data_IF_534416948919
#
_entry.id   IF_534416948919
#
_cell.length_a   1.000
_cell.length_b   1.000
_cell.length_c   1.000
_cell.angle_alpha   90.00
_cell.angle_beta   90.00
_cell.angle_gamma   90.00
#
_symmetry.space_group_name_H-M   'P 1'
#
loop_
_entity.id
_entity.type
_entity.pdbx_description
1 polymer ?
#
# COMPACT_ATOMS: atom_id res chain seq x y z
N UNK A 1 -22.00 7.74 5.64
CA UNK A 1 -21.15 6.94 5.96
C UNK A 1 -20.15 7.37 5.53
N UNK A 2 -19.04 7.61 6.35
CA UNK A 2 -18.17 8.23 5.55
C UNK A 2 -17.20 7.25 4.42
N UNK A 3 -16.81 7.32 3.26
CA UNK A 3 -16.24 6.31 2.31
C UNK A 3 -14.44 5.98 2.39
N UNK A 4 -14.04 7.37 3.13
CA UNK A 4 -12.28 7.16 3.21
C UNK A 4 -11.76 6.37 4.72
N UNK A 5 -12.65 6.62 5.71
CA UNK A 5 -11.88 6.27 7.27
C UNK A 5 -11.47 5.18 7.12
N UNK A 6 -12.57 3.61 6.16
CA UNK A 6 -11.84 2.49 6.09
C UNK A 6 -10.10 2.90 5.23
N UNK A 7 -10.24 2.94 4.52
CA UNK A 7 -9.23 3.24 3.35
C UNK A 7 -7.81 3.82 4.02
N UNK A 8 -8.12 5.19 5.02
CA UNK A 8 -7.08 5.57 5.70
C UNK A 8 -6.81 4.79 6.69
N UNK A 9 -7.43 4.07 7.02
CA UNK A 9 -7.14 2.81 8.13
C UNK A 9 -5.89 1.86 7.29
N UNK A 10 -6.50 1.60 6.09
CA UNK A 10 -5.48 0.96 5.37
C UNK A 10 -4.15 1.32 5.14
N UNK A 11 -4.30 2.53 4.44
CA UNK A 11 -3.26 3.72 4.22
C UNK A 11 -1.91 3.26 5.63
N UNK A 12 -2.80 3.51 6.84
CA UNK A 12 -1.74 3.32 8.16
C UNK A 12 -0.97 2.26 8.09
N UNK A 13 -1.85 1.05 7.20
CA UNK A 13 -1.16 -0.44 7.67
C UNK A 13 0.41 -0.36 6.10
N UNK A 14 -0.52 -0.31 4.99
CA UNK A 14 0.85 0.27 3.98
C UNK A 14 1.74 0.83 4.66
N UNK A 15 1.75 1.98 4.98
CA UNK A 15 2.58 2.76 5.33
C UNK A 15 3.60 2.53 6.63
N UNK A 16 3.02 1.82 7.57
CA UNK A 16 4.13 1.09 8.32
C UNK A 16 5.18 -0.02 8.11
N UNK A 17 4.11 -1.20 6.95
CA UNK A 17 4.92 -2.13 6.11
C UNK A 17 6.24 -1.55 5.54
N UNK A 18 5.56 -0.57 4.54
CA UNK A 18 6.99 0.40 3.79
C UNK A 18 7.60 1.22 4.80
N UNK A 19 7.65 1.68 5.71
CA UNK A 19 8.41 2.45 6.41
C UNK A 19 9.65 0.98 7.03
N UNK A 20 8.69 0.08 7.62
CA UNK A 20 9.78 -1.19 7.98
C UNK A 20 10.60 -1.50 7.01
N UNK A 21 10.55 -2.09 5.66
CA UNK A 21 10.78 -2.26 4.59
C UNK A 21 11.94 -1.19 3.94
N UNK A 22 12.23 -0.41 4.26
CA UNK A 22 12.91 1.10 3.95
C UNK A 22 13.76 0.72 4.81
N UNK A 23 13.77 1.04 6.36
CA UNK A 23 14.56 0.97 6.97
C UNK A 23 15.55 -0.33 6.81
N UNK A 24 14.81 -1.30 6.66
CA UNK A 24 16.09 -2.89 6.62
C UNK A 24 16.30 -2.79 4.73
N UNK A 25 16.10 -2.03 4.16
CA UNK A 25 16.92 -1.62 2.82
C UNK A 25 17.97 -0.99 3.34
N UNK A 26 17.84 0.27 4.30
CA UNK A 26 19.01 1.27 4.91
C UNK A 26 19.93 0.13 5.57
N UNK A 27 20.19 -0.48 5.83
CA UNK A 27 20.91 -1.27 7.06
C UNK A 27 22.06 -1.86 6.02
N UNK A 28 23.09 -1.93 6.11
CA UNK A 28 24.56 -2.13 5.60
C UNK A 28 25.17 -3.44 5.82
N UNK A 29 24.38 -4.74 6.00
CA UNK A 29 25.53 -5.57 6.62
C UNK A 29 25.00 -6.66 6.40
N UNK A 30 26.03 -7.47 5.66
CA UNK A 30 26.25 -8.80 4.15
C UNK A 30 25.06 -10.34 5.48
N UNK A 31 25.49 -9.93 6.77
CA UNK A 31 24.53 -10.94 7.42
C UNK A 31 22.99 -10.93 7.60
N UNK A 32 22.54 -9.52 7.20
CA UNK A 32 21.47 -9.14 6.69
C UNK A 32 20.47 -9.91 5.38
N UNK A 33 21.42 -9.75 4.94
CA UNK A 33 20.72 -10.30 2.99
C UNK A 33 19.87 -11.81 3.47
N UNK A 34 20.18 -12.44 3.89
CA UNK A 34 19.32 -14.10 4.03
C UNK A 34 17.76 -13.53 4.38
N UNK A 35 17.71 -13.14 5.51
CA UNK A 35 16.20 -13.22 6.59
C UNK A 35 15.84 -11.20 5.42
N UNK A 36 16.40 -10.51 4.86
CA UNK A 36 16.08 -10.09 3.78
C UNK A 36 14.85 -10.20 2.88
N UNK A 37 15.77 -11.32 1.73
CA UNK A 37 15.31 -11.79 1.18
C UNK A 37 13.80 -12.55 1.44
N UNK A 38 14.09 -13.13 2.50
CA UNK A 38 12.83 -13.57 2.63
C UNK A 38 11.49 -12.67 3.13
N UNK A 39 12.19 -11.63 4.13
CA UNK A 39 11.13 -10.58 4.17
C UNK A 39 10.76 -9.15 2.61
N UNK A 40 11.48 -8.96 2.13
CA UNK A 40 11.06 -8.96 0.56
C UNK A 40 10.41 -9.66 -0.14
N UNK A 41 10.49 -10.83 -0.29
CA UNK A 41 9.27 -11.85 -0.81
C UNK A 41 7.70 -12.03 -0.01
N UNK A 42 8.38 -11.86 1.42
CA UNK A 42 6.89 -11.25 2.11
C UNK A 42 6.28 -10.06 2.08
N UNK A 43 7.02 -9.33 1.56
CA UNK A 43 6.57 -7.66 1.42
C UNK A 43 6.11 -7.88 -0.31
N UNK A 44 6.17 -8.58 -0.86
CA UNK A 44 5.71 -8.76 -2.54
C UNK A 44 4.49 -8.84 -1.89
N UNK A 45 4.22 -10.02 -1.31
CA UNK A 45 2.74 -10.78 -1.23
C UNK A 45 1.80 -9.91 -0.12
N UNK A 46 2.56 -9.26 0.78
CA UNK A 46 1.72 -8.28 1.08
C UNK A 46 1.05 -7.27 0.32
N UNK A 47 1.51 -6.80 -0.28
CA UNK A 47 1.79 -5.55 -1.86
C UNK A 47 0.66 -6.20 -2.07
N UNK A 48 0.82 -7.15 -3.06
CA UNK A 48 -0.21 -8.21 -4.20
C UNK A 48 -1.30 -8.29 -3.57
N UNK A 49 -1.45 -8.86 -1.83
CA UNK A 49 -3.03 -9.25 -1.64
C UNK A 49 -3.63 -8.01 -0.99
N UNK A 50 -2.48 -7.18 -0.23
CA UNK A 50 -3.51 -6.12 0.92
C UNK A 50 -3.56 -4.77 -0.18
N UNK A 51 -2.28 -4.40 -0.54
CA UNK A 51 -2.51 -2.98 -1.13
C UNK A 51 -2.79 -2.82 -2.77
N UNK A 52 -2.87 -4.07 -3.17
CA UNK A 52 -3.44 -4.12 -4.66
C UNK A 52 -4.77 -4.59 -5.00
N UNK A 53 -4.96 -5.95 -4.44
CA UNK A 53 -6.04 -6.70 -4.79
C UNK A 53 -7.36 -6.19 -3.54
N UNK A 54 -7.00 -5.43 -2.65
CA UNK A 54 -7.80 -5.37 -1.30
C UNK A 54 -7.99 -4.03 -1.44
N UNK A 55 -7.07 -3.41 -1.01
CA UNK A 55 -7.22 -1.26 -1.04
C UNK A 55 -7.58 -0.67 -2.29
N UNK A 56 -6.13 -1.03 -3.05
CA UNK A 56 -6.68 -0.21 -4.50
C UNK A 56 -7.86 -0.94 -5.45
N UNK A 57 -8.30 -2.11 -5.52
CA UNK A 57 -9.07 -2.47 -5.59
C UNK A 57 -10.99 -2.04 -5.32
N UNK A 58 -10.73 -1.53 -4.26
CA UNK A 58 -11.67 -0.75 -3.68
C UNK A 58 -11.68 0.76 -4.14
N UNK A 59 -10.66 1.20 -4.76
CA UNK A 59 -10.68 2.04 -5.28
C UNK A 59 -10.34 2.28 -6.69
N UNK A 60 -9.90 1.94 -7.54
CA UNK A 60 -10.12 1.76 -9.00
C UNK A 60 -11.78 1.00 -9.38
N UNK A 61 -11.81 -0.02 -8.79
CA UNK A 61 -12.72 -0.80 -9.28
C UNK A 61 -14.14 -0.31 -8.85
N UNK A 62 -13.79 1.03 -7.88
CA UNK A 62 -15.68 1.04 -7.03
C UNK A 62 -15.62 2.69 -7.08
N UNK A 63 -14.88 3.36 -5.96
CA UNK A 63 -14.25 4.28 -5.96
C UNK A 63 -14.23 5.78 -7.15
N UNK A 64 -13.00 5.19 -7.96
CA UNK A 64 -12.59 5.92 -9.05
C UNK A 64 -13.70 5.82 -10.16
N UNK A 65 -14.20 4.76 -9.99
CA UNK A 65 -15.16 4.55 -11.25
C UNK A 65 -16.69 5.77 -10.71
N UNK A 66 -16.80 5.56 -9.75
CA UNK A 66 -18.17 6.60 -9.31
C UNK A 66 -17.20 8.06 -9.75
N UNK A 67 -15.88 8.23 -9.18
CA UNK A 67 -15.81 9.83 -8.89
C UNK A 67 -15.83 10.21 -11.01
N UNK A 68 -15.23 9.48 -11.73
CA UNK A 68 -15.22 9.41 -12.92
C UNK A 68 -16.56 9.51 -14.04
N UNK A 69 -17.67 9.72 -13.13
CA UNK A 69 -18.93 9.67 -13.88
C UNK A 69 -19.07 11.25 -13.76
N UNK A 70 -19.91 11.48 -15.27
CA UNK A 70 -20.15 13.19 -15.78
C UNK A 70 -20.73 13.55 -14.55
N UNK A 71 -20.79 15.32 -14.26
CA UNK A 71 -20.92 16.29 -13.38
C UNK A 71 -20.21 15.55 -11.64
N UNK A 72 -19.68 15.08 -11.77
CA UNK A 72 -18.31 14.12 -9.83
C UNK A 72 -17.73 14.82 -10.10
N UNK A 73 -16.46 15.20 -11.10
CA UNK A 73 -15.12 15.70 -10.90
C UNK A 73 -14.66 16.32 -12.60
N UNK A 74 -15.86 17.44 -12.47
CA UNK A 74 -15.62 17.73 -14.53
C UNK A 74 -14.56 18.66 -14.21
N UNK A 75 -14.07 19.66 -13.29
CA UNK A 75 -12.79 20.76 -13.60
C UNK A 75 -11.58 20.43 -13.22
N UNK A 76 -11.83 19.11 -12.19
CA UNK A 76 -10.12 19.40 -11.24
C UNK A 76 -10.15 17.23 -11.21
N UNK A 77 -10.34 16.26 -11.81
CA UNK A 77 -10.06 15.42 -11.86
C UNK A 77 -9.02 14.71 -11.70
N UNK A 78 -8.14 14.50 -10.62
CA UNK A 78 -7.14 13.75 -10.42
C UNK A 78 -6.79 12.25 -10.70
N UNK A 79 -8.40 11.36 -11.18
CA UNK A 79 -8.47 9.90 -11.26
C UNK A 79 -6.81 9.61 -12.17
N UNK A 80 -6.88 10.05 -13.43
CA UNK A 80 -5.69 9.73 -14.31
C UNK A 80 -4.32 9.89 -14.01
N UNK A 81 -4.32 11.06 -12.62
CA UNK A 81 -2.88 10.75 -12.09
C UNK A 81 -2.94 9.76 -11.34
N UNK A 82 -3.70 9.18 -10.12
CA UNK A 82 -4.07 8.15 -9.38
C UNK A 82 -4.00 7.22 -10.00
N UNK A 83 -4.57 6.52 -11.31
CA UNK A 83 -4.14 5.51 -11.65
C UNK A 83 -2.83 5.42 -12.41
N UNK A 84 -2.35 6.26 -12.40
CA UNK A 84 -0.64 6.04 -13.41
C UNK A 84 0.48 5.72 -12.18
N UNK A 85 -0.05 6.37 -11.07
CA UNK A 85 1.00 6.19 -9.82
C UNK A 85 0.67 4.86 -9.47
N UNK A 86 -0.61 4.35 -9.53
CA UNK A 86 -0.76 3.08 -8.66
C UNK A 86 0.17 1.80 -10.17
N UNK A 87 0.37 2.47 -11.35
CA UNK A 87 0.93 1.71 -12.15
C UNK A 87 2.53 1.79 -11.83
N UNK A 88 2.96 2.65 -11.72
CA UNK A 88 4.26 2.94 -11.31
C UNK A 88 4.90 2.21 -9.87
N UNK A 89 3.90 2.34 -9.07
CA UNK A 89 4.14 1.15 -7.91
C UNK A 89 3.94 -0.28 -8.06
N UNK A 90 3.36 -0.38 -9.08
CA UNK A 90 3.60 -1.76 -9.58
C UNK A 90 4.45 -2.11 -10.00
N UNK A 91 5.39 -1.49 -10.99
CA UNK A 91 6.40 -1.23 -11.79
C UNK A 91 7.51 -1.57 -11.08
N UNK A 92 7.59 -0.88 -9.51
CA UNK A 92 8.70 -0.49 -8.60
C UNK A 92 8.25 -2.22 -8.09
N UNK A 93 6.92 -2.38 -7.18
CA UNK A 93 6.92 -4.14 -6.84
C UNK A 93 7.59 -5.05 -8.14
N UNK A 94 7.63 -4.87 -9.04
CA UNK A 94 8.25 -5.84 -10.12
C UNK A 94 9.69 -5.74 -10.21
N UNK A 95 10.43 -4.18 -10.11
CA UNK A 95 11.54 -4.66 -9.33
C UNK A 95 12.00 -5.49 -8.54
N UNK A 96 11.32 -5.21 -7.20
CA UNK A 96 11.30 -6.32 -6.12
C UNK A 96 11.62 -7.34 -6.22
N UNK A 97 10.00 -8.21 -6.91
CA UNK A 97 10.10 -9.22 -7.32
C UNK A 97 11.13 -9.61 -8.22
N UNK A 98 11.70 -9.07 -9.29
CA UNK A 98 12.94 -9.53 -10.09
C UNK A 98 14.43 -9.99 -9.10
N UNK A 99 14.35 -8.60 -8.19
CA UNK A 99 15.65 -9.16 -7.50
C UNK A 99 15.11 -10.13 -6.37
N UNK A 100 14.20 -10.40 -6.17
CA UNK A 100 14.18 -11.98 -5.36
C UNK A 100 14.43 -12.84 -6.14
N UNK A 101 13.98 -12.74 -7.00
CA UNK A 101 14.08 -14.28 -7.79
C UNK A 101 15.40 -14.48 -8.11
N UNK A 102 16.10 -12.96 -8.91
CA UNK A 102 17.88 -13.37 -8.55
C UNK A 102 18.71 -13.18 -7.16
N UNK A 103 17.83 -13.30 -6.16
CA UNK A 103 18.59 -12.80 -4.97
C UNK A 103 19.49 -11.50 -4.87
N UNK A 104 19.19 -11.04 -5.62
CA UNK A 104 19.42 -9.12 -5.81
C UNK A 104 19.37 -8.42 -5.15
N UNK A 105 19.68 -8.45 -3.73
CA UNK A 105 19.54 -7.73 -2.60
C UNK A 105 19.78 -5.91 -3.09
N UNK A 106 20.25 -5.69 -4.21
CA UNK A 106 20.62 -4.36 -4.24
C UNK A 106 19.89 -3.94 -5.12
N UNK A 107 18.82 -4.66 -6.22
CA UNK A 107 17.52 -4.54 -6.89
C UNK A 107 16.26 -4.35 -6.33
N UNK A 108 16.85 -5.37 -4.77
CA UNK A 108 15.34 -5.06 -4.12
C UNK A 108 15.11 -3.85 -3.30
N UNK A 109 16.31 -3.65 -2.68
CA UNK A 109 16.63 -1.79 -2.22
C UNK A 109 16.00 -1.20 -3.11
N UNK A 110 16.64 -1.01 -3.93
CA UNK A 110 16.00 0.85 -5.55
C UNK A 110 14.73 -0.04 -5.29
N UNK A 111 14.04 -1.18 -5.53
CA UNK A 111 12.18 -1.54 -5.82
C UNK A 111 11.83 -1.25 -4.56
N UNK A 112 11.74 -1.26 -3.43
CA UNK A 112 11.39 -1.04 -1.92
C UNK A 112 11.27 1.03 -2.14
N UNK A 113 12.52 1.28 -2.38
CA UNK A 113 12.48 3.01 -2.08
C UNK A 113 11.88 3.53 -3.33
N UNK A 114 11.73 2.84 -4.21
CA UNK A 114 11.17 3.60 -5.77
C UNK A 114 9.22 3.45 -5.17
N UNK A 115 9.40 2.13 -4.97
CA UNK A 115 7.59 1.59 -4.11
C UNK A 115 7.51 3.07 -2.87
N UNK A 116 8.21 3.15 -2.20
CA UNK A 116 8.27 4.02 -1.46
C UNK A 116 8.02 5.38 -1.36
N UNK A 117 8.71 6.14 -2.21
CA UNK A 117 8.76 7.65 -2.83
C UNK A 117 7.03 7.76 -2.97
N UNK A 118 6.89 7.05 -4.47
CA UNK A 118 5.50 6.70 -4.95
C UNK A 118 4.19 7.17 -4.00
N UNK A 119 4.01 5.72 -3.28
CA UNK A 119 3.02 5.67 -2.57
C UNK A 119 2.76 6.68 -1.63
N UNK A 120 3.77 6.95 -0.79
CA UNK A 120 4.06 8.26 0.32
C UNK A 120 3.34 9.45 -0.26
N UNK A 121 4.17 9.67 -1.69
CA UNK A 121 3.11 11.12 -2.15
C UNK A 121 1.80 11.07 -3.10
N UNK A 122 1.60 9.13 -3.14
CA UNK A 122 0.17 8.93 -3.54
C UNK A 122 -1.41 9.03 -2.52
N UNK A 123 -0.49 8.39 -1.25
CA UNK A 123 -1.38 8.54 -0.21
C UNK A 123 -1.66 9.62 0.20
N UNK A 124 -0.39 10.69 0.48
CA UNK A 124 -0.61 11.50 1.01
C UNK A 124 -1.92 12.73 0.39
N UNK A 125 -1.61 12.55 -1.58
CA UNK A 125 -2.85 12.98 -2.12
C UNK A 125 -4.44 12.72 -1.87
N UNK A 126 -4.26 11.20 -1.70
CA UNK A 126 -5.44 10.92 -1.46
C UNK A 126 -6.38 10.90 0.04
N UNK A 127 -4.98 11.13 0.96
CA UNK A 127 -5.87 10.99 2.30
C UNK A 127 -6.22 13.11 2.35
N UNK A 128 -5.48 13.78 1.83
CA UNK A 128 -6.06 14.83 2.13
C UNK A 128 -6.45 15.48 1.19
N UNK A 129 -6.51 15.39 -0.33
CA UNK A 129 -7.34 16.01 -1.67
C UNK A 129 -8.43 15.41 -1.71
N UNK A 130 -7.56 14.05 -2.28
CA UNK A 130 -8.91 13.24 -3.32
C UNK A 130 -10.03 12.62 -2.30
N UNK A 131 -9.79 12.29 -1.03
CA UNK A 131 -10.95 11.68 -0.31
C UNK A 131 -12.01 12.85 0.45
N UNK A 132 -11.58 14.01 0.63
CA UNK A 132 -12.02 15.33 0.80
C UNK A 132 -13.12 15.96 -0.23
N UNK A 133 -12.70 15.56 -1.67
CA UNK A 133 -13.10 15.79 -2.30
C UNK A 133 -14.00 14.55 -2.70
N UNK A 134 -14.63 13.51 -3.27
CA UNK A 134 -14.98 12.40 -2.64
C UNK A 134 -16.26 12.62 -1.63
N UNK A 135 -15.95 13.16 -0.25
CA UNK A 135 -16.87 13.15 0.56
C UNK A 135 -17.72 14.04 0.24
N UNK A 136 -17.26 15.17 -0.03
CA UNK A 136 -17.81 16.43 -0.86
C UNK A 136 -18.70 16.49 -2.07
N UNK A 137 -18.07 15.46 -2.80
CA UNK A 137 -18.80 15.53 -4.37
C UNK A 137 -19.79 14.52 -4.42
N UNK A 138 -19.98 12.76 -3.46
CA UNK A 138 -20.63 12.51 -4.01
C UNK A 138 -22.01 12.64 -2.73
N UNK A 139 -23.00 12.29 -3.38
CA UNK A 139 -24.08 12.05 -2.51
C UNK A 139 -24.40 11.02 -2.26
N UNK A 140 -24.74 11.30 -0.56
CA UNK A 140 -25.14 9.86 0.52
C UNK A 140 -25.48 9.07 0.08
N UNK A 141 -26.58 8.89 -1.01
CA UNK A 141 -27.05 7.88 -1.82
C UNK A 141 -26.09 6.93 -2.67
N UNK A 142 -25.58 7.58 -3.19
CA UNK A 142 -23.50 7.08 -3.59
C UNK A 142 -22.97 6.21 -2.88
N UNK A 143 -22.54 7.31 -2.08
CA UNK A 143 -21.84 6.79 -0.66
C UNK A 143 -22.22 5.36 0.21
N UNK A 144 -23.43 5.18 -0.08
CA UNK A 144 -24.30 4.21 0.58
C UNK A 144 -23.69 3.04 -0.24
N UNK A 145 -24.12 3.25 -1.86
CA UNK A 145 -23.28 2.32 -2.99
C UNK A 145 -22.09 1.71 -3.04
N UNK A 146 -21.22 2.45 -2.38
CA UNK A 146 -20.13 2.48 -2.51
C UNK A 146 -19.60 1.38 -1.37
N UNK A 147 -20.04 2.13 -0.02
CA UNK A 147 -19.71 1.56 1.34
C UNK A 147 -20.36 -0.55 1.02
N UNK A 148 -21.32 -0.35 0.62
CA UNK A 148 -21.89 -1.52 0.39
C UNK A 148 -21.12 -2.52 -0.74
N UNK A 149 -20.55 -1.87 -1.66
CA UNK A 149 -19.24 -2.94 -2.65
C UNK A 149 -18.31 -2.77 -2.58
N UNK A 150 -17.35 -2.15 -1.11
CA UNK A 150 -16.32 -2.24 -0.43
C UNK A 150 -17.00 -3.49 0.96
N UNK A 151 -17.85 -3.31 1.44
CA UNK A 151 -18.27 -4.87 2.28
C UNK A 151 -18.77 -5.84 1.25
N UNK A 152 -18.73 -5.70 0.30
CA UNK A 152 -18.38 -7.51 -0.45
C UNK A 152 -17.38 -7.47 -0.65
N UNK A 153 -16.53 -6.94 -1.29
CA UNK A 153 -14.66 -6.90 -1.43
C UNK A 153 -14.36 -7.49 -0.21
N UNK A 154 -14.27 -6.97 1.07
CA UNK A 154 -14.18 -7.25 2.45
C UNK A 154 -14.63 -8.77 2.71
N UNK A 155 -15.72 -9.02 2.38
CA UNK A 155 -16.29 -10.29 2.94
C UNK A 155 -15.70 -11.80 1.81
N UNK A 156 -15.50 -11.31 0.79
CA UNK A 156 -15.11 -12.03 -0.33
C UNK A 156 -13.36 -12.48 -0.20
N UNK A 157 -12.47 -11.60 0.44
CA UNK A 157 -11.41 -11.28 1.08
C UNK A 157 -11.09 -12.24 2.36
N UNK A 158 -12.40 -11.79 3.23
CA UNK A 158 -12.39 -12.64 4.70
C UNK A 158 -11.56 -11.69 5.73
N UNK A 159 -12.09 -10.72 5.13
CA UNK A 159 -11.43 -9.05 5.92
C UNK A 159 -10.91 -9.27 7.08
N UNK A 160 -11.22 -9.89 8.64
CA UNK A 160 -11.05 -9.90 9.25
C UNK A 160 -9.79 -11.10 9.72
N UNK A 161 -9.66 -12.55 8.88
CA UNK A 161 -8.56 -12.66 8.79
C UNK A 161 -7.48 -12.27 7.68
N UNK A 162 -7.84 -11.84 6.75
CA UNK A 162 -6.87 -10.81 5.81
C UNK A 162 -5.76 -10.00 6.78
N UNK A 163 -6.54 -9.06 7.68
CA UNK A 163 -6.14 -8.35 8.49
C UNK A 163 -5.45 -8.84 9.68
N UNK A 164 -5.53 -9.60 10.64
CA UNK A 164 -4.98 -10.42 11.33
C UNK A 164 -3.67 -10.85 10.82
N UNK A 165 -4.14 -11.26 9.63
CA UNK A 165 -2.50 -12.32 9.01
C UNK A 165 -1.63 -10.73 8.91
N UNK A 166 -1.83 -9.74 7.97
CA UNK A 166 -1.22 -8.73 7.72
C UNK A 166 -0.92 -7.55 9.20
N UNK A 167 -1.49 -7.61 10.46
CA UNK A 167 -1.24 -7.22 11.77
C UNK A 167 0.27 -8.24 12.20
N UNK A 168 -0.20 -9.55 11.97
CA UNK A 168 0.76 -10.42 12.73
C UNK A 168 2.16 -10.15 11.71
N UNK A 169 2.16 -10.07 10.70
CA UNK A 169 3.33 -9.80 9.61
C UNK A 169 4.01 -8.77 9.90
N UNK A 170 2.81 -7.31 9.92
CA UNK A 170 4.34 -6.04 11.03
C UNK A 170 3.93 -6.27 12.05
N UNK A 171 3.98 -6.84 13.26
CA UNK A 171 4.36 -7.14 14.50
C UNK A 171 6.25 -8.22 14.22
N UNK A 172 6.22 -8.87 13.48
CA UNK A 172 7.10 -9.42 13.26
C UNK A 172 8.00 -9.11 12.63
N UNK A 173 7.72 -8.08 11.22
CA UNK A 173 8.56 -7.14 10.40
C UNK A 173 9.18 -5.81 11.47
N UNK A 174 8.57 -5.70 12.30
CA UNK A 174 8.91 -4.63 13.38
C UNK A 174 9.78 -4.87 14.77
N UNK A 175 9.63 -6.54 14.90
CA UNK A 175 10.83 -7.12 15.32
C UNK A 175 11.95 -7.18 14.95
N UNK A 176 11.68 -7.23 13.88
CA UNK A 176 13.08 -8.02 13.24
C UNK A 176 14.06 -6.53 12.75
N UNK A 177 13.31 -5.65 12.41
CA UNK A 177 14.13 -4.49 12.00
C UNK A 177 14.69 -4.21 13.51
N UNK A 178 14.10 -4.13 14.56
CA UNK A 178 14.49 -3.70 16.15
C UNK A 178 16.22 -4.39 16.14
N UNK A 179 15.54 -5.84 15.87
CA UNK A 179 16.63 -6.79 16.72
C UNK A 179 17.76 -6.54 15.81
N UNK A 180 17.69 -6.21 14.18
CA UNK A 180 18.82 -6.25 12.85
C UNK A 180 19.55 -4.28 13.65
N UNK A 181 18.97 -3.27 14.03
CA UNK A 181 19.17 -2.25 13.90
C UNK A 181 20.34 -2.06 15.29
N UNK A 182 19.49 -2.71 16.24
CA UNK A 182 20.86 -3.41 18.22
C UNK A 182 21.83 -4.22 17.79
N UNK A 183 22.14 -4.58 16.52
CA UNK A 183 23.56 -5.53 16.47
C UNK A 183 24.21 -4.86 15.48
N UNK A 184 24.36 -3.38 15.17
CA UNK A 184 25.14 -2.64 14.40
C UNK A 184 25.88 -1.92 15.57
N UNK A 185 27.12 -2.40 15.85
CA UNK A 185 28.28 -2.10 16.63
C UNK A 185 27.96 -0.08 16.32
N UNK A 186 27.99 0.36 17.75
CA UNK A 186 28.06 1.83 18.20
C UNK A 186 29.68 1.83 17.54
N UNK A 187 29.79 2.66 16.84
CA UNK A 187 31.32 2.95 16.24
C UNK A 187 31.26 4.26 17.17
#
# INVERSE_FOLDING_TARGET
MNISEELIKEHQLIMKVIGSMVKLSDCHENLVDTIFLELAHRFVLFVEEFADDYHHAKEEDILFYHLAQPGVLEHCNPIGQMLHEHDIARDSLNVVRQGVSTKDCQLIRSGIHKYSEVLTQHIFKENNILYPMAENQLSEQVKKVINQSYEAIELNRNKQKLWKRQLDFVEELDRLVVESLNQIPVN
#
